data_IF_050410992735
#
_entry.id   IF_050410992735
#
_cell.length_a   1.000
_cell.length_b   1.000
_cell.length_c   1.000
_cell.angle_alpha   90.00
_cell.angle_beta   90.00
_cell.angle_gamma   90.00
#
_symmetry.space_group_name_H-M   'P 1'
#
loop_
_entity.id
_entity.type
_entity.pdbx_description
1 polymer ?
#
# COMPACT_ATOMS: atom_id res chain seq x y z
N UNK A 1 18.66 21.96 8.61
CA UNK A 1 17.94 21.76 9.12
C UNK A 1 16.78 22.55 10.07
N UNK A 2 18.02 22.45 11.12
CA UNK A 2 17.08 23.53 12.18
C UNK A 2 16.31 25.05 11.71
N UNK A 3 17.14 25.33 10.94
CA UNK A 3 16.46 26.83 9.97
C UNK A 3 15.06 26.69 9.53
N UNK A 4 14.93 25.33 9.12
CA UNK A 4 13.49 24.96 8.31
C UNK A 4 12.33 24.55 9.79
N UNK A 5 12.65 23.90 10.74
CA UNK A 5 11.87 23.62 11.70
C UNK A 5 12.86 24.05 13.20
N UNK A 6 12.83 25.02 13.67
CA UNK A 6 13.14 25.90 14.78
C UNK A 6 13.01 24.81 16.05
N UNK A 7 11.93 24.39 15.77
CA UNK A 7 10.89 23.65 17.46
C UNK A 7 11.44 22.47 17.36
N UNK A 8 12.49 22.28 16.35
CA UNK A 8 13.23 20.46 16.93
C UNK A 8 14.07 20.60 17.40
N UNK A 9 14.66 21.86 18.56
CA UNK A 9 15.75 21.95 19.56
C UNK A 9 15.03 21.67 20.85
N UNK A 10 13.51 22.25 20.91
CA UNK A 10 12.56 21.71 22.06
C UNK A 10 11.97 20.73 22.35
N UNK A 11 12.32 19.58 21.60
CA UNK A 11 11.97 18.06 21.97
C UNK A 11 13.29 17.25 22.36
N UNK A 12 12.66 15.96 22.79
CA UNK A 12 14.17 15.79 24.07
C UNK A 12 14.71 14.31 22.56
N UNK A 13 15.72 13.60 22.86
CA UNK A 13 16.47 13.12 21.87
C UNK A 13 15.89 11.83 21.39
N UNK A 14 15.22 11.49 22.56
CA UNK A 14 14.51 10.13 22.72
C UNK A 14 13.09 10.44 22.09
N UNK A 15 12.42 11.47 21.99
CA UNK A 15 11.27 11.65 21.15
C UNK A 15 11.65 11.58 20.03
N UNK A 16 12.81 12.22 19.44
CA UNK A 16 13.34 12.62 17.80
C UNK A 16 13.64 11.06 17.46
N UNK A 17 14.38 10.32 18.33
CA UNK A 17 14.90 9.00 18.23
C UNK A 17 13.55 7.93 17.77
N UNK A 18 12.66 7.90 18.12
CA UNK A 18 11.36 7.01 18.85
C UNK A 18 10.28 7.87 17.21
N UNK A 19 10.48 8.58 16.87
CA UNK A 19 9.86 8.88 15.70
C UNK A 19 10.79 8.47 14.35
N UNK A 20 11.87 8.55 14.44
CA UNK A 20 12.78 8.39 13.55
C UNK A 20 12.50 6.78 13.31
N UNK A 21 12.45 5.82 14.34
CA UNK A 21 12.54 4.72 14.36
C UNK A 21 10.73 4.43 13.66
N UNK A 22 9.77 5.18 14.42
CA UNK A 22 8.62 5.23 13.63
C UNK A 22 8.54 4.72 11.89
N UNK A 23 9.25 5.72 11.50
CA UNK A 23 9.16 6.24 9.99
C UNK A 23 10.15 5.26 9.56
N UNK A 24 11.28 5.02 10.28
CA UNK A 24 12.16 3.45 9.56
C UNK A 24 11.29 2.33 9.52
N UNK A 25 10.46 1.77 10.63
CA UNK A 25 9.57 0.63 10.74
C UNK A 25 8.58 0.52 9.57
N UNK A 26 7.96 1.95 9.41
CA UNK A 26 6.46 1.75 8.69
C UNK A 26 6.94 2.09 7.47
N UNK A 27 8.34 2.97 6.76
CA UNK A 27 8.10 2.79 5.37
C UNK A 27 9.66 1.63 5.33
N UNK A 28 9.49 0.69 5.72
CA UNK A 28 10.36 -0.19 5.48
C UNK A 28 12.41 0.49 4.81
N UNK A 29 12.51 1.87 5.68
CA UNK A 29 13.73 2.03 4.58
C UNK A 29 14.92 1.87 5.79
N UNK A 30 16.12 2.09 4.95
CA UNK A 30 17.25 2.04 5.67
C UNK A 30 17.51 3.16 6.77
N UNK A 31 18.48 3.18 7.60
CA UNK A 31 18.67 4.26 8.54
C UNK A 31 19.20 5.45 7.90
N UNK A 32 20.09 5.30 6.79
CA UNK A 32 20.74 6.39 5.82
C UNK A 32 19.14 7.36 5.16
N UNK A 33 18.70 5.97 4.63
CA UNK A 33 17.52 6.61 3.61
C UNK A 33 16.43 7.85 4.46
N UNK A 34 15.75 7.19 5.63
CA UNK A 34 15.32 7.87 7.05
C UNK A 34 15.50 9.22 7.22
N UNK A 35 17.12 9.49 7.23
CA UNK A 35 18.04 10.50 7.64
C UNK A 35 17.84 11.62 6.58
N UNK A 36 18.25 10.90 5.19
CA UNK A 36 18.28 12.01 4.45
C UNK A 36 16.94 12.40 4.13
N UNK A 37 15.67 11.74 4.33
CA UNK A 37 14.43 12.29 4.44
C UNK A 37 13.96 13.20 5.30
N UNK A 38 14.37 13.21 6.45
CA UNK A 38 14.26 13.98 7.92
C UNK A 38 15.18 15.01 7.68
N UNK A 39 16.46 14.93 7.22
CA UNK A 39 17.41 16.56 6.67
C UNK A 39 16.51 17.32 5.77
N UNK A 40 15.68 16.68 4.55
CA UNK A 40 15.50 17.50 3.65
C UNK A 40 13.91 18.07 4.04
N UNK A 41 13.07 16.96 5.10
CA UNK A 41 12.19 17.21 5.87
C UNK A 41 11.95 17.37 7.12
N UNK A 42 12.43 18.24 8.03
CA UNK A 42 13.00 18.46 9.09
C UNK A 42 11.43 18.45 10.21
N UNK A 43 10.10 18.89 9.53
CA UNK A 43 8.65 19.30 10.11
C UNK A 43 8.34 18.01 10.45
N UNK A 44 8.50 16.98 9.46
CA UNK A 44 8.19 15.39 9.64
C UNK A 44 8.51 14.76 11.42
N UNK A 45 9.49 15.61 11.92
CA UNK A 45 9.63 15.18 13.49
C UNK A 45 8.48 15.99 14.34
N UNK A 46 8.50 16.97 13.77
CA UNK A 46 7.96 18.13 14.61
C UNK A 46 6.40 18.31 15.39
N UNK A 47 5.42 17.49 14.40
CA UNK A 47 4.28 17.77 14.20
C UNK A 47 3.57 16.50 15.11
N UNK A 48 2.59 16.28 15.19
CA UNK A 48 1.99 14.98 15.39
C UNK A 48 2.14 13.35 14.53
N UNK A 49 2.26 12.60 15.17
CA UNK A 49 2.45 11.83 14.01
C UNK A 49 1.21 11.32 13.55
N UNK A 50 -0.18 11.53 14.27
CA UNK A 50 -1.59 11.05 13.59
C UNK A 50 -1.82 11.01 12.19
N UNK A 51 -1.67 12.75 11.90
CA UNK A 51 -2.29 13.19 10.51
C UNK A 51 -1.39 11.80 9.54
N UNK A 52 0.08 11.38 10.04
CA UNK A 52 0.88 10.32 8.67
C UNK A 52 0.34 9.50 8.90
N UNK A 53 0.01 8.79 10.21
CA UNK A 53 -0.80 7.32 10.47
C UNK A 53 -1.87 6.81 9.80
N UNK A 54 -2.95 8.24 9.32
CA UNK A 54 -3.84 8.25 8.58
C UNK A 54 -3.63 8.38 7.08
N UNK A 55 -2.80 8.85 6.72
CA UNK A 55 -2.19 8.99 5.57
C UNK A 55 -1.78 7.71 4.92
N UNK A 56 -0.86 6.67 6.02
CA UNK A 56 -0.17 5.94 5.01
C UNK A 56 -1.19 4.13 5.83
N UNK A 57 -2.67 4.75 6.61
CA UNK A 57 -3.86 4.17 6.41
C UNK A 57 -4.42 4.11 5.29
N UNK A 58 -4.61 5.12 4.37
CA UNK A 58 -5.04 5.69 3.20
C UNK A 58 -4.77 4.89 2.35
N UNK A 59 -3.42 5.04 2.46
CA UNK A 59 -2.40 4.55 1.04
C UNK A 59 -2.29 3.24 1.36
N UNK A 60 -2.18 2.31 2.23
CA UNK A 60 -2.63 1.23 2.38
C UNK A 60 -4.03 0.98 1.75
N UNK A 61 -5.00 1.52 1.90
CA UNK A 61 -6.35 0.74 1.38
C UNK A 61 -6.37 1.08 -0.38
N UNK A 62 -5.63 2.23 -0.64
CA UNK A 62 -5.50 2.56 -1.79
C UNK A 62 -4.93 1.61 -3.32
N UNK A 63 -3.30 1.09 -2.29
CA UNK A 63 -2.85 0.52 -2.55
C UNK A 63 -3.89 -1.29 -3.11
N UNK A 64 -4.32 -1.73 -1.76
CA UNK A 64 -5.24 -2.86 -1.95
C UNK A 64 -6.26 -2.72 -2.51
N UNK A 65 -6.84 -1.06 -3.05
CA UNK A 65 -8.01 -1.03 -3.91
C UNK A 65 -7.79 -0.91 -5.92
N UNK A 66 -6.21 -0.88 -5.59
CA UNK A 66 -5.23 -0.53 -6.97
C UNK A 66 -5.55 -2.38 -7.40
N UNK A 67 -4.96 -3.25 -6.66
CA UNK A 67 -5.20 -4.63 -6.97
C UNK A 67 -6.29 -5.45 -7.46
N UNK A 68 -7.44 -5.08 -6.48
CA UNK A 68 -8.83 -5.46 -6.79
C UNK A 68 -9.48 -5.18 -7.64
N UNK A 69 -9.04 -3.55 -8.39
CA UNK A 69 -9.59 -3.59 -9.58
C UNK A 69 -8.72 -4.05 -10.99
N UNK A 70 -8.00 -4.21 -10.75
CA UNK A 70 -6.84 -5.00 -11.83
C UNK A 70 -7.38 -5.85 -12.01
N UNK A 71 -7.65 -6.98 -10.97
CA UNK A 71 -8.15 -8.32 -11.18
C UNK A 71 -9.56 -8.54 -11.37
N UNK A 72 -10.24 -7.71 -11.00
CA UNK A 72 -11.77 -7.12 -11.32
C UNK A 72 -11.74 -7.35 -13.14
N UNK A 73 -11.19 -6.11 -13.39
CA UNK A 73 -11.11 -5.44 -15.09
C UNK A 73 -10.45 -7.28 -15.92
N UNK A 74 -9.76 -7.80 -15.24
CA UNK A 74 -9.12 -9.02 -15.65
C UNK A 74 -10.28 -10.20 -15.46
N UNK A 75 -10.99 -10.25 -14.74
CA UNK A 75 -12.03 -10.90 -15.06
C UNK A 75 -13.30 -10.82 -15.60
N UNK A 76 -13.52 -9.23 -16.14
CA UNK A 76 -14.35 -8.90 -16.73
C UNK A 76 -14.02 -9.05 -18.73
N UNK A 77 -12.69 -8.84 -18.70
CA UNK A 77 -12.49 -9.09 -19.88
C UNK A 77 -12.14 -10.45 -20.19
N UNK A 78 -12.21 -11.61 -19.34
CA UNK A 78 -12.57 -12.74 -19.60
C UNK A 78 -14.14 -13.35 -19.66
N UNK A 79 -15.05 -12.56 -19.21
CA UNK A 79 -16.64 -12.45 -19.40
C UNK A 79 -16.88 -13.52 -17.98
N UNK A 80 -16.07 -13.34 -16.91
CA UNK A 80 -15.94 -14.39 -15.72
C UNK A 80 -16.43 -13.60 -14.13
N UNK A 81 -16.48 -12.10 -14.42
CA UNK A 81 -16.75 -11.24 -13.16
C UNK A 81 -18.27 -11.42 -12.77
N UNK A 82 -18.40 -12.04 -12.01
CA UNK A 82 -19.78 -12.71 -11.20
C UNK A 82 -19.46 -12.53 -9.63
N UNK A 83 -20.22 -11.26 -8.73
CA UNK A 83 -20.17 -11.27 -7.51
C UNK A 83 -21.37 -11.99 -6.65
N UNK A 84 -22.38 -11.95 -7.29
CA UNK A 84 -23.94 -12.81 -7.00
C UNK A 84 -23.70 -13.76 -6.61
N UNK A 85 -23.77 -13.98 -4.96
CA UNK A 85 -23.62 -15.45 -4.38
C UNK A 85 -24.89 -16.28 -5.24
N UNK A 86 -25.72 -15.80 -5.67
CA UNK A 86 -27.19 -16.50 -5.96
C UNK A 86 -27.20 -17.22 -7.66
N UNK A 87 -25.73 -16.86 -8.21
CA UNK A 87 -25.45 -17.10 -9.52
C UNK A 87 -24.51 -18.21 -9.73
N UNK A 88 -24.41 -19.03 -10.46
CA UNK A 88 -23.28 -20.08 -10.81
C UNK A 88 -22.00 -19.30 -10.89
N UNK A 89 -20.97 -19.47 -11.02
CA UNK A 89 -19.78 -18.73 -10.61
C UNK A 89 -19.46 -17.86 -9.91
N UNK A 90 -19.99 -17.46 -9.04
CA UNK A 90 -19.83 -17.12 -7.59
C UNK A 90 -18.51 -16.68 -7.32
N UNK A 91 -17.40 -15.43 -6.89
CA UNK A 91 -16.55 -15.11 -6.99
C UNK A 91 -16.76 -14.46 -5.35
N UNK A 92 -16.55 -14.68 -4.41
CA UNK A 92 -16.37 -13.82 -2.97
C UNK A 92 -15.11 -12.93 -3.37
N UNK A 93 -15.82 -11.69 -2.96
CA UNK A 93 -14.41 -10.35 -3.12
C UNK A 93 -13.56 -10.73 -1.90
N UNK A 94 -13.72 -11.51 -0.84
CA UNK A 94 -12.76 -11.86 0.27
C UNK A 94 -11.47 -12.70 -0.53
N UNK A 95 -12.19 -13.57 -1.67
CA UNK A 95 -10.71 -14.40 -2.10
C UNK A 95 -10.39 -13.63 -3.48
N UNK A 96 -10.86 -12.58 -3.87
CA UNK A 96 -10.29 -11.55 -4.98
C UNK A 96 -9.11 -10.50 -4.52
N UNK A 97 -9.47 -10.54 -2.62
CA UNK A 97 -8.47 -9.70 -2.06
C UNK A 97 -7.23 -10.68 -1.39
N UNK A 98 -7.78 -11.53 -0.81
CA UNK A 98 -6.67 -12.36 0.08
C UNK A 98 -6.23 -13.11 -0.96
N UNK A 99 -6.28 -13.90 -1.70
CA UNK A 99 -5.50 -14.84 -2.64
C UNK A 99 -4.03 -14.48 -3.64
N UNK A 100 -3.43 -14.84 -3.15
CA UNK A 100 -2.17 -14.43 -4.59
C UNK A 100 -2.37 -14.63 -5.63
N UNK A 101 -1.32 -13.71 -6.60
CA UNK A 101 -1.93 -14.05 -7.81
C UNK A 101 -2.13 -15.22 -8.86
N UNK A 102 -1.29 -16.06 -8.04
CA UNK A 102 -0.71 -17.27 -9.14
C UNK A 102 -2.06 -18.29 -8.81
N UNK A 103 -2.81 -18.34 -7.67
CA UNK A 103 -4.32 -18.97 -7.27
C UNK A 103 -5.04 -18.07 -7.61
N UNK A 104 -4.92 -17.03 -8.07
CA UNK A 104 -6.42 -15.96 -8.47
C UNK A 104 -6.24 -16.24 -9.94
N UNK A 105 -5.13 -16.90 -10.96
CA UNK A 105 -5.17 -17.08 -12.17
C UNK A 105 -5.98 -18.43 -12.44
N UNK A 106 -5.27 -19.27 -11.51
CA UNK A 106 -5.36 -20.83 -12.14
C UNK A 106 -7.17 -21.10 -11.44
N UNK A 107 -7.55 -20.80 -10.47
CA UNK A 107 -8.83 -21.28 -9.86
C UNK A 107 -9.57 -20.36 -10.00
N UNK A 108 -9.43 -18.75 -10.41
CA UNK A 108 -10.81 -18.37 -10.41
C UNK A 108 -10.92 -17.10 -12.09
N UNK A 109 -9.78 -16.94 -12.33
CA UNK A 109 -9.75 -16.31 -13.52
C UNK A 109 -9.64 -18.15 -14.83
N UNK A 110 -9.16 -18.81 -14.31
CA UNK A 110 -8.67 -20.35 -15.48
C UNK A 110 -7.84 -19.81 -16.56
N UNK A 111 -7.02 -19.06 -16.25
CA UNK A 111 -5.90 -18.73 -17.06
C UNK A 111 -4.19 -18.23 -16.56
N UNK A 112 -3.90 -18.04 -17.09
CA UNK A 112 -2.03 -18.31 -17.09
C UNK A 112 -1.83 -16.81 -15.92
N UNK A 113 -0.51 -16.89 -15.35
CA UNK A 113 -0.19 -15.94 -14.78
C UNK A 113 0.32 -14.83 -15.83
N UNK A 114 1.11 -15.24 -16.53
CA UNK A 114 1.49 -14.55 -17.97
C UNK A 114 0.83 -13.33 -18.53
N UNK A 115 -0.37 -14.26 -18.63
CA UNK A 115 -1.51 -13.02 -19.53
C UNK A 115 -2.17 -12.00 -18.13
N UNK A 116 -2.20 -12.49 -17.11
CA UNK A 116 -2.43 -11.59 -16.29
C UNK A 116 -1.59 -10.11 -16.63
N UNK A 117 -0.07 -10.74 -16.35
CA UNK A 117 0.81 -10.14 -16.31
C UNK A 117 0.88 -9.14 -17.78
N UNK A 118 0.72 -9.69 -19.21
CA UNK A 118 0.64 -9.29 -19.88
C UNK A 118 -0.53 -8.03 -20.25
N UNK A 119 -1.71 -8.59 -19.69
CA UNK A 119 -2.94 -7.53 -19.16
C UNK A 119 -3.06 -6.31 -18.38
N UNK A 120 -1.59 -6.75 -17.53
CA UNK A 120 -1.45 -5.30 -16.60
C UNK A 120 -0.65 -4.68 -16.94
N UNK A 121 -0.42 -4.89 -18.39
CA UNK A 121 1.00 -3.96 -18.93
C UNK A 121 -0.18 -3.11 -20.17
N UNK A 122 -1.09 -3.55 -20.40
CA UNK A 122 -2.47 -2.65 -20.92
C UNK A 122 -3.24 -1.86 -20.31
N UNK A 123 -3.23 -1.89 -18.73
CA UNK A 123 -3.89 -0.91 -18.11
C UNK A 123 -3.02 0.70 -18.02
#
# INVERSE_FOLDING_TARGET
>A
MVSRAPYLLNFSVNRLDNRLGFYQQQLSLSANNTRNIVARLPRLLCGSLEPVKENLKVQKKQKTLLELVKRHLFLEYLGKAQYDPTLPNYISLDRLVSLPDETFCTELALATLEDFYLFQKTL
#
